data_IF_539867004757
#
_entry.id   IF_539867004757
#
_cell.length_a   1.000
_cell.length_b   1.000
_cell.length_c   1.000
_cell.angle_alpha   90.00
_cell.angle_beta   90.00
_cell.angle_gamma   90.00
#
_symmetry.space_group_name_H-M   'P 1'
#
loop_
_entity.id
_entity.type
_entity.pdbx_description
1 polymer ?
#
# COMPACT_ATOMS: atom_id res chain seq x y z
N UNK A 1 -21.45 -0.11 19.07
CA UNK A 1 -20.97 0.70 19.79
C UNK A 1 -19.90 1.07 18.84
N UNK A 2 -20.27 1.91 18.12
CA UNK A 2 -19.28 3.07 16.97
C UNK A 2 -18.08 3.79 18.18
N UNK A 3 -17.09 3.32 18.21
CA UNK A 3 -16.15 4.19 19.06
C UNK A 3 -16.13 5.60 17.99
N UNK A 4 -15.85 7.05 18.12
CA UNK A 4 -15.75 7.83 17.66
C UNK A 4 -14.37 7.67 17.21
N UNK A 5 -14.18 8.01 16.05
CA UNK A 5 -13.06 7.88 15.61
C UNK A 5 -11.92 9.34 15.29
N UNK A 6 -11.52 9.84 16.27
CA UNK A 6 -10.96 11.49 16.25
C UNK A 6 -9.54 11.12 15.10
N UNK A 7 -9.61 12.23 14.12
CA UNK A 7 -8.31 11.54 13.07
C UNK A 7 -7.78 13.24 13.23
N UNK A 8 -6.11 13.00 13.73
CA UNK A 8 -5.41 13.99 13.87
C UNK A 8 -4.87 14.31 12.57
N UNK A 9 -4.37 15.23 12.18
CA UNK A 9 -3.60 15.31 10.77
C UNK A 9 -2.46 15.19 10.90
N UNK A 10 -1.32 14.96 12.26
CA UNK A 10 -0.41 14.97 12.09
C UNK A 10 0.14 13.59 12.10
N UNK A 11 -0.63 12.38 12.89
CA UNK A 11 -0.46 11.37 12.70
C UNK A 11 -1.30 11.00 11.33
N UNK A 12 -2.47 11.45 10.79
CA UNK A 12 -2.15 11.32 9.33
C UNK A 12 -1.29 11.17 8.01
N UNK A 13 -0.47 12.18 8.48
CA UNK A 13 0.69 12.82 7.70
C UNK A 13 1.51 11.36 7.87
N UNK A 14 1.73 11.13 9.30
CA UNK A 14 2.71 9.61 9.43
C UNK A 14 2.11 8.31 8.65
N UNK A 15 0.61 8.23 9.15
CA UNK A 15 0.44 7.23 8.58
C UNK A 15 0.54 6.66 6.54
N UNK A 16 0.51 8.30 5.98
CA UNK A 16 0.83 8.12 4.65
C UNK A 16 2.09 8.19 4.70
N UNK A 17 3.00 8.47 5.08
CA UNK A 17 4.42 8.44 5.15
C UNK A 17 4.66 6.75 4.77
N UNK A 18 4.60 6.00 6.34
CA UNK A 18 4.81 4.52 6.09
C UNK A 18 3.68 3.81 5.32
N UNK A 19 2.07 4.10 5.06
CA UNK A 19 1.84 3.40 3.76
C UNK A 19 2.64 3.61 3.00
N UNK A 20 3.44 4.65 2.32
CA UNK A 20 4.65 4.43 0.84
C UNK A 20 5.82 4.11 1.63
N UNK A 21 5.94 4.07 2.40
CA UNK A 21 7.22 2.72 3.10
C UNK A 21 6.95 1.65 2.69
N UNK A 22 5.66 0.92 3.26
CA UNK A 22 5.37 -0.40 3.13
C UNK A 22 5.13 -0.70 1.54
N UNK A 23 4.33 -0.09 1.21
CA UNK A 23 4.13 -0.04 -0.41
C UNK A 23 5.30 -0.70 -1.07
N UNK A 24 6.20 0.58 -1.10
CA UNK A 24 7.27 0.85 -1.95
C UNK A 24 7.97 -1.36 -1.44
N UNK A 25 8.07 -1.46 -0.66
CA UNK A 25 8.17 -2.77 0.23
C UNK A 25 8.02 -3.75 -0.19
N UNK A 26 6.58 -4.16 -0.52
CA UNK A 26 5.89 -4.89 -1.07
C UNK A 26 5.98 -5.27 -2.90
N UNK A 27 6.14 -3.78 -3.10
CA UNK A 27 6.60 -4.15 -4.36
C UNK A 27 7.77 -4.65 -5.32
N UNK A 28 9.09 -3.79 -4.03
CA UNK A 28 10.45 -4.58 -4.38
C UNK A 28 10.54 -5.75 -3.92
N UNK A 29 9.84 -6.62 -3.20
CA UNK A 29 9.51 -7.70 -2.69
C UNK A 29 9.02 -8.56 -3.60
N UNK A 30 8.09 -8.30 -4.34
CA UNK A 30 6.85 -8.74 -5.74
C UNK A 30 8.16 -9.31 -6.43
N UNK A 31 8.64 -7.72 -7.13
CA UNK A 31 9.65 -7.57 -8.24
C UNK A 31 10.88 -8.58 -8.21
N UNK A 32 11.21 -8.71 -6.72
CA UNK A 32 12.24 -9.90 -6.33
C UNK A 32 11.99 -11.57 -7.09
N UNK A 33 10.51 -11.41 -6.81
CA UNK A 33 9.83 -13.03 -6.95
C UNK A 33 10.07 -13.00 -8.74
N UNK A 34 9.33 -11.84 -8.94
CA UNK A 34 9.28 -12.31 -10.67
C UNK A 34 10.84 -12.47 -11.31
N UNK A 35 11.90 -11.55 -10.87
CA UNK A 35 13.15 -11.72 -11.08
C UNK A 35 13.49 -13.37 -11.34
N UNK A 36 13.27 -13.77 -9.82
CA UNK A 36 14.03 -15.16 -9.53
C UNK A 36 13.26 -16.07 -10.55
N UNK A 37 11.84 -15.87 -10.60
CA UNK A 37 10.63 -17.05 -11.44
C UNK A 37 11.74 -16.73 -12.90
N UNK A 38 12.05 -15.63 -13.57
CA UNK A 38 12.20 -15.39 -14.41
C UNK A 38 13.42 -15.80 -15.10
N UNK A 39 14.38 -15.97 -13.68
CA UNK A 39 15.78 -16.70 -13.44
C UNK A 39 15.56 -18.40 -14.09
N UNK A 40 14.51 -18.90 -12.72
CA UNK A 40 14.07 -20.10 -12.55
C UNK A 40 13.79 -20.75 -13.66
N UNK A 41 12.75 -19.99 -15.43
CA UNK A 41 12.32 -20.44 -15.98
C UNK A 41 13.83 -20.58 -17.26
N UNK A 42 14.77 -20.00 -17.10
CA UNK A 42 16.07 -19.78 -18.31
C UNK A 42 17.02 -21.46 -17.29
N UNK A 43 16.91 -21.11 -16.59
CA UNK A 43 18.62 -22.06 -15.75
C UNK A 43 18.04 -23.45 -16.41
N UNK A 44 19.31 -24.27 -16.65
CA UNK A 44 19.33 -25.59 -17.11
C UNK A 44 18.65 -26.94 -15.97
N UNK A 45 18.10 -26.17 -14.88
CA UNK A 45 17.26 -27.15 -13.77
C UNK A 45 16.25 -27.34 -14.66
N UNK A 46 16.17 -28.83 -14.75
CA UNK A 46 14.63 -29.50 -15.43
C UNK A 46 13.94 -30.40 -14.15
N UNK A 47 12.78 -30.48 -14.71
CA UNK A 47 11.95 -31.91 -13.91
C UNK A 47 11.14 -31.34 -12.63
N UNK A 48 10.26 -32.65 -12.46
CA UNK A 48 9.70 -32.39 -11.54
C UNK A 48 9.13 -31.41 -10.23
N UNK A 49 10.62 -31.60 -9.68
CA UNK A 49 10.79 -30.42 -8.49
C UNK A 49 10.83 -29.14 -9.08
N UNK A 50 11.54 -28.95 -10.05
CA UNK A 50 11.39 -27.44 -10.83
C UNK A 50 9.98 -26.95 -11.16
N UNK A 51 9.65 -27.79 -11.53
CA UNK A 51 7.66 -27.55 -11.95
C UNK A 51 7.05 -27.31 -10.77
N UNK A 52 7.02 -28.00 -9.42
CA UNK A 52 6.41 -28.32 -8.59
C UNK A 52 7.01 -26.71 -7.43
N UNK A 53 8.02 -26.34 -7.86
CA UNK A 53 9.14 -25.12 -7.32
C UNK A 53 8.26 -23.77 -7.79
N UNK A 54 8.34 -24.04 -9.27
CA UNK A 54 7.75 -22.57 -10.43
C UNK A 54 5.96 -22.47 -9.83
N UNK A 55 5.44 -23.58 -9.82
CA UNK A 55 4.16 -23.48 -9.09
C UNK A 55 3.81 -22.89 -7.47
N UNK A 56 4.84 -22.94 -6.70
CA UNK A 56 4.65 -22.83 -5.48
C UNK A 56 5.04 -20.68 -5.67
N UNK A 57 6.02 -20.87 -6.41
CA UNK A 57 6.94 -19.35 -6.71
C UNK A 57 5.04 -18.18 -7.22
N UNK A 58 4.96 -19.09 -8.49
CA UNK A 58 3.73 -18.53 -8.99
C UNK A 58 2.36 -18.11 -7.77
N UNK A 59 2.48 -18.87 -7.01
CA UNK A 59 1.22 -18.65 -6.19
C UNK A 59 1.43 -17.44 -4.93
N UNK A 60 3.31 -17.72 -4.87
CA UNK A 60 3.76 -16.07 -3.86
C UNK A 60 3.53 -14.94 -4.66
N UNK A 61 3.90 -14.87 -6.17
CA UNK A 61 3.83 -13.68 -6.86
C UNK A 61 2.41 -13.27 -6.78
N UNK A 62 1.01 -14.34 -6.90
CA UNK A 62 -0.10 -14.04 -7.20
C UNK A 62 -0.50 -12.76 -5.64
N UNK A 63 -0.22 -13.76 -4.64
CA UNK A 63 -0.46 -13.66 -3.54
C UNK A 63 0.21 -11.66 -3.14
N UNK A 64 1.72 -11.86 -3.69
CA UNK A 64 2.38 -10.37 -3.44
C UNK A 64 1.40 -9.31 -4.91
N UNK A 65 0.06 -9.92 -5.66
CA UNK A 65 -0.09 -8.94 -6.03
C UNK A 65 -1.41 -8.71 -5.69
N UNK A 66 -2.19 -9.25 -4.39
CA UNK A 66 -3.52 -8.91 -4.07
C UNK A 66 -2.70 -7.71 -2.75
N UNK A 67 -1.78 -8.11 -2.18
CA UNK A 67 -1.08 -7.29 -1.27
C UNK A 67 -0.53 -5.84 -1.56
N UNK A 68 -0.33 -5.95 -2.53
CA UNK A 68 0.52 -5.12 -3.55
C UNK A 68 -0.87 -3.74 -3.77
N UNK A 69 -1.71 -4.35 -4.40
CA UNK A 69 -2.93 -3.61 -4.76
C UNK A 69 -3.83 -3.50 -3.67
N UNK A 70 -4.08 -4.02 -2.40
CA UNK A 70 -4.75 -3.74 -0.62
C UNK A 70 -3.85 -2.69 -0.60
N UNK A 71 -2.49 -2.39 -0.49
CA UNK A 71 -1.27 -1.39 0.22
C UNK A 71 -1.64 0.05 -1.11
N UNK A 72 -2.21 -0.32 -2.12
CA UNK A 72 -1.98 0.65 -2.76
C UNK A 72 -3.68 1.66 -2.58
N UNK A 73 -4.29 0.90 -2.40
CA UNK A 73 -5.90 1.41 -2.24
C UNK A 73 -5.54 1.97 -0.70
N UNK A 74 -5.04 1.12 0.16
CA UNK A 74 -4.91 2.10 1.69
C UNK A 74 -4.22 3.26 1.55
N UNK A 75 -2.84 3.14 0.52
CA UNK A 75 -2.34 4.68 0.66
C UNK A 75 -3.50 5.33 -0.18
N UNK A 76 -4.34 5.23 -1.03
CA UNK A 76 -4.93 6.13 -1.93
C UNK A 76 -6.15 6.87 -1.01
N UNK A 77 -6.83 5.81 0.39
CA UNK A 77 -8.13 6.29 1.59
C UNK A 77 -7.57 7.62 2.01
N UNK A 78 -6.35 7.02 2.55
CA UNK A 78 -5.56 8.39 3.04
C UNK A 78 -5.15 9.60 2.65
N UNK A 79 -5.00 9.16 1.62
CA UNK A 79 -4.23 10.51 0.59
C UNK A 79 -5.72 11.12 0.50
N UNK A 80 -6.87 10.68 0.14
CA UNK A 80 -8.10 11.39 -0.17
C UNK A 80 -9.20 11.73 1.24
N UNK A 81 -8.50 11.15 2.84
CA UNK A 81 -8.77 11.69 3.68
C UNK A 81 -8.12 13.21 4.30
N UNK A 82 -6.91 12.95 3.82
CA UNK A 82 -6.05 14.27 3.81
C UNK A 82 -6.63 15.24 3.08
N UNK A 83 -6.56 14.90 1.90
CA UNK A 83 -7.15 16.04 0.77
C UNK A 83 -8.42 16.30 1.44
N UNK A 84 -9.68 15.50 2.02
CA UNK A 84 -10.75 16.16 2.58
C UNK A 84 -10.56 16.96 3.69
N UNK A 85 -10.09 16.49 4.37
CA UNK A 85 -9.54 17.44 5.74
C UNK A 85 -9.20 19.26 5.21
N UNK A 86 -8.47 18.52 4.21
CA UNK A 86 -7.38 20.01 4.05
C UNK A 86 -8.17 20.78 3.16
N UNK A 87 -9.04 20.37 2.64
CA UNK A 87 -10.59 21.10 1.82
C UNK A 87 -11.48 21.55 2.69
N UNK A 88 -11.77 20.98 3.71
CA UNK A 88 -12.88 21.51 5.19
C UNK A 88 -12.14 22.36 5.84
N UNK A 89 -10.67 22.19 5.93
CA UNK A 89 -10.33 23.86 6.46
C UNK A 89 -10.01 24.87 6.23
N UNK A 90 -10.29 24.89 4.35
CA UNK A 90 -10.45 26.12 3.62
C UNK A 90 -11.44 26.19 3.12
N UNK A 91 -12.90 25.78 4.34
CA UNK A 91 -14.36 26.56 3.65
C UNK A 91 -14.19 27.62 4.74
N UNK A 92 -15.37 28.76 4.31
CA UNK A 92 -15.14 29.77 4.60
C UNK A 92 -15.76 29.79 5.93
N UNK A 93 -16.57 28.85 6.31
CA UNK A 93 -17.21 28.95 7.37
C UNK A 93 -16.73 28.25 8.63
N UNK A 94 -15.48 27.73 8.20
CA UNK A 94 -14.26 27.06 9.61
C UNK A 94 -12.84 28.05 9.30
N UNK A 95 -12.71 28.60 8.24
CA UNK A 95 -11.74 29.92 8.56
C UNK A 95 -12.43 30.87 9.14
N UNK A 96 -13.87 31.06 9.32
CA UNK A 96 -14.54 32.49 10.02
C UNK A 96 -14.00 31.99 11.71
N UNK A 97 -14.30 30.70 11.68
CA UNK A 97 -14.55 30.42 13.47
C UNK A 97 -12.96 30.36 14.03
N UNK A 98 -12.44 29.86 13.06
CA UNK A 98 -10.98 29.94 13.72
C UNK A 98 -10.05 31.09 13.59
N UNK A 99 -10.43 32.34 12.61
CA UNK A 99 -10.60 33.51 12.98
C UNK A 99 -10.76 34.67 13.72
N UNK A 100 -11.77 33.80 14.53
CA UNK A 100 -12.63 34.79 15.44
C UNK A 100 -11.88 34.19 16.81
N UNK A 101 -11.12 34.07 17.21
CA UNK A 101 -9.81 33.09 18.71
C UNK A 101 -9.12 34.51 18.79
#
# INVERSE_FOLDING_TARGET
MSQDVEINGSQLNEAIAQAKVIKRALYDAKASAEGFSSTLSGSEWSGRAKDEFTAFLDIIIQYHDDICGAAQKNLESLEKLKKHMDELMQEDIVVEVEGIG
#
